data_IF_093456276443
#
_entry.id   IF_093456276443
#
_cell.length_a   1.000
_cell.length_b   1.000
_cell.length_c   1.000
_cell.angle_alpha   90.00
_cell.angle_beta   90.00
_cell.angle_gamma   90.00
#
_symmetry.space_group_name_H-M   'P 1'
#
loop_
_entity.id
_entity.type
_entity.pdbx_description
1 polymer ?
#
# COMPACT_ATOMS: atom_id res chain seq x y z
N UNK A 1 13.05 12.38 -9.45
CA UNK A 1 14.30 12.91 -9.04
C UNK A 1 14.64 11.72 -7.80
N UNK A 2 13.47 12.03 -6.52
CA UNK A 2 13.58 11.42 -5.31
C UNK A 2 13.98 9.76 -6.19
N UNK A 3 13.17 8.81 -6.66
CA UNK A 3 13.38 7.54 -7.12
C UNK A 3 14.40 7.25 -8.02
N UNK A 4 14.90 8.41 -8.69
CA UNK A 4 16.36 8.26 -9.37
C UNK A 4 17.36 7.82 -8.60
N UNK A 5 17.21 8.43 -7.36
CA UNK A 5 18.27 8.69 -6.34
C UNK A 5 18.26 7.54 -5.35
N UNK A 6 17.09 6.85 -5.21
CA UNK A 6 16.77 6.24 -4.49
C UNK A 6 15.97 4.93 -4.88
N UNK A 7 17.11 4.11 -6.01
CA UNK A 7 16.65 2.69 -6.24
C UNK A 7 15.85 1.85 -5.65
N UNK A 8 15.16 0.89 -6.00
CA UNK A 8 14.38 0.06 -5.44
C UNK A 8 15.69 -1.15 -4.73
N UNK A 9 15.44 -1.63 -3.76
CA UNK A 9 16.50 -2.51 -2.62
C UNK A 9 16.55 -3.44 -3.51
N UNK A 10 17.46 -4.40 -4.00
CA UNK A 10 17.59 -5.90 -4.51
C UNK A 10 16.32 -7.08 -3.79
N UNK A 11 16.02 -7.80 -4.29
CA UNK A 11 15.22 -8.77 -3.41
C UNK A 11 15.96 -9.36 -2.47
N UNK A 12 17.14 -9.69 -2.37
CA UNK A 12 18.03 -9.91 -1.72
C UNK A 12 18.58 -9.20 -0.63
N UNK A 13 18.08 -7.30 -0.04
CA UNK A 13 17.87 -6.98 0.65
C UNK A 13 16.97 -6.63 1.72
N UNK A 14 15.64 -7.16 0.95
CA UNK A 14 14.54 -7.01 1.23
C UNK A 14 13.71 -8.75 1.61
N UNK A 15 14.67 -9.54 1.14
CA UNK A 15 13.78 -10.62 1.52
C UNK A 15 13.83 -11.07 3.03
N UNK A 16 12.83 -11.85 3.76
CA UNK A 16 12.53 -11.94 4.69
C UNK A 16 13.69 -12.91 5.43
N UNK A 17 14.21 -12.59 6.53
CA UNK A 17 15.57 -12.98 7.07
C UNK A 17 15.01 -14.17 8.35
N UNK A 18 15.99 -14.86 8.40
CA UNK A 18 15.64 -15.83 9.20
C UNK A 18 14.65 -15.52 10.69
N UNK A 19 15.22 -14.60 11.23
CA UNK A 19 14.60 -14.20 12.56
C UNK A 19 13.06 -13.49 12.31
N UNK A 20 13.00 -12.79 11.03
CA UNK A 20 11.77 -12.72 10.47
C UNK A 20 10.60 -14.10 10.12
N UNK A 21 11.51 -14.74 9.68
CA UNK A 21 10.25 -15.95 9.08
C UNK A 21 10.08 -16.55 10.60
N UNK A 22 11.31 -17.11 11.67
CA UNK A 22 10.61 -17.39 12.89
C UNK A 22 9.68 -16.61 13.56
N UNK A 23 9.56 -15.24 13.66
CA UNK A 23 8.83 -14.29 13.97
C UNK A 23 7.25 -14.70 13.43
N UNK A 24 7.09 -14.80 12.13
CA UNK A 24 6.18 -15.15 11.44
C UNK A 24 5.34 -16.67 11.79
N UNK A 25 6.35 -17.45 11.63
CA UNK A 25 5.79 -18.98 11.92
C UNK A 25 4.93 -19.03 13.33
N UNK A 26 5.71 -18.00 14.50
CA UNK A 26 5.09 -17.71 15.57
C UNK A 26 3.87 -17.25 15.98
N UNK A 27 4.05 -15.76 15.26
CA UNK A 27 2.54 -14.88 15.14
C UNK A 27 1.96 -15.26 14.38
N UNK A 28 2.05 -15.56 12.84
CA UNK A 28 1.06 -15.59 11.86
C UNK A 28 0.69 -14.25 11.32
N UNK A 29 0.11 -13.96 10.82
CA UNK A 29 -0.17 -12.43 10.60
C UNK A 29 -0.05 -11.39 11.34
N UNK A 30 0.27 -11.76 12.33
CA UNK A 30 0.14 -10.53 13.37
C UNK A 30 2.00 -10.55 13.31
N UNK A 31 2.68 -10.78 12.44
CA UNK A 31 3.80 -10.20 12.01
C UNK A 31 3.97 -9.09 11.16
N UNK A 32 2.67 -8.64 10.48
CA UNK A 32 3.07 -7.68 9.58
C UNK A 32 2.25 -6.57 10.93
N UNK A 33 2.80 -5.39 10.88
CA UNK A 33 2.62 -4.07 11.21
C UNK A 33 3.12 -2.89 10.36
N UNK A 34 2.55 -1.74 11.05
CA UNK A 34 2.85 -0.48 10.30
C UNK A 34 4.28 0.19 11.08
N UNK A 35 4.53 1.19 10.75
CA UNK A 35 5.91 1.75 11.78
C UNK A 35 5.74 2.84 11.09
N UNK A 36 5.79 3.82 11.63
CA UNK A 36 6.40 5.57 11.36
C UNK A 36 7.60 6.14 11.38
N UNK A 37 8.12 4.77 12.38
CA UNK A 37 9.59 5.15 12.80
C UNK A 37 10.74 5.40 11.94
N UNK A 38 10.25 4.24 10.61
CA UNK A 38 11.21 4.44 10.05
C UNK A 38 11.49 5.03 9.09
N UNK A 39 10.45 5.76 9.27
CA UNK A 39 10.41 7.45 7.95
C UNK A 39 9.96 8.52 9.09
N UNK A 40 10.50 9.80 8.71
CA UNK A 40 9.94 10.81 9.00
C UNK A 40 8.93 11.26 9.11
N UNK A 41 7.32 10.39 9.06
CA UNK A 41 6.48 10.40 8.45
C UNK A 41 5.27 10.89 9.54
N UNK A 42 5.20 12.17 9.45
CA UNK A 42 4.47 13.35 10.56
C UNK A 42 3.20 13.40 9.97
N UNK A 43 2.93 12.75 8.83
CA UNK A 43 1.78 12.40 8.47
C UNK A 43 0.42 11.77 8.73
N UNK A 44 0.84 10.29 9.59
CA UNK A 44 0.08 9.50 9.99
C UNK A 44 0.61 8.59 11.32
N UNK A 45 -0.60 8.63 11.85
CA UNK A 45 0.03 7.88 13.40
C UNK A 45 -1.09 6.24 13.66
N UNK A 46 -0.04 5.56 14.11
CA UNK A 46 -0.21 4.10 13.94
C UNK A 46 -0.96 3.63 15.31
N UNK A 47 -2.03 3.02 15.84
CA UNK A 47 -2.07 2.51 16.95
C UNK A 47 -2.76 1.02 16.75
N UNK A 48 -1.95 0.33 17.61
CA UNK A 48 -2.53 -1.21 17.22
C UNK A 48 -1.69 -1.76 16.46
N UNK A 49 -0.58 -1.65 15.97
CA UNK A 49 -0.16 -1.95 15.05
C UNK A 49 -0.80 -1.77 13.41
N UNK A 50 -1.81 -1.79 13.50
CA UNK A 50 -2.53 -1.66 12.34
C UNK A 50 -3.52 -0.61 12.29
N UNK A 51 -4.02 0.02 12.71
CA UNK A 51 -4.77 1.56 12.72
C UNK A 51 -4.32 2.63 13.06
N UNK A 52 -4.77 3.07 11.14
CA UNK A 52 -3.76 4.52 10.89
C UNK A 52 -4.44 5.37 10.52
N UNK A 53 -4.14 6.21 11.30
CA UNK A 53 -4.72 7.80 11.10
C UNK A 53 -3.94 8.60 10.57
N UNK A 54 -4.51 9.46 9.54
CA UNK A 54 -3.70 10.16 8.45
C UNK A 54 -4.36 11.67 8.87
N UNK A 55 -3.45 12.51 9.04
CA UNK A 55 -3.75 13.87 9.33
C UNK A 55 -3.60 14.94 7.95
N UNK A 56 -5.00 15.88 8.17
CA UNK A 56 -5.45 16.82 7.01
C UNK A 56 -3.85 17.71 6.72
N UNK A 57 -3.23 17.88 7.70
CA UNK A 57 -2.09 19.01 7.09
C UNK A 57 -0.65 18.92 7.43
N UNK A 58 -0.51 17.65 6.74
CA UNK A 58 0.96 17.38 7.62
C UNK A 58 1.66 17.59 6.42
N UNK A 59 2.91 18.42 6.96
CA UNK A 59 4.20 18.82 6.02
C UNK A 59 4.49 17.75 4.75
N UNK A 60 4.91 18.97 4.31
CA UNK A 60 4.83 18.47 2.35
C UNK A 60 4.08 17.58 1.55
N UNK A 61 2.54 17.85 2.03
CA UNK A 61 1.53 17.33 1.29
C UNK A 61 1.04 18.29 -0.04
N UNK A 62 1.79 18.90 -0.93
CA UNK A 62 1.72 19.84 -2.17
C UNK A 62 0.90 19.05 -2.90
N UNK A 63 -0.33 19.54 -3.08
CA UNK A 63 -1.91 18.93 -3.47
C UNK A 63 -1.45 18.89 -4.51
N UNK A 64 -0.99 19.83 -5.36
CA UNK A 64 -0.78 20.50 -6.86
C UNK A 64 -0.02 19.14 -7.48
N UNK A 65 1.03 18.78 -7.45
CA UNK A 65 1.89 17.54 -7.66
C UNK A 65 1.53 15.97 -7.52
N UNK A 66 -0.10 15.37 -6.28
CA UNK A 66 -0.15 14.81 -5.97
C UNK A 66 0.34 14.13 -4.97
N UNK A 67 0.66 15.07 -4.28
CA UNK A 67 1.57 14.72 -2.56
C UNK A 67 0.23 14.07 -1.69
N UNK A 68 0.86 12.55 -1.17
CA UNK A 68 0.28 12.20 0.03
C UNK A 68 1.25 12.01 1.22
N UNK A 69 0.53 11.52 1.87
CA UNK A 69 1.01 10.53 3.36
C UNK A 69 0.96 8.98 2.94
N UNK A 70 2.19 8.33 3.00
CA UNK A 70 2.25 7.30 2.71
C UNK A 70 3.22 6.21 3.27
N UNK A 71 2.05 4.96 3.82
CA UNK A 71 3.00 3.84 4.79
C UNK A 71 3.14 2.92 3.87
N UNK A 72 3.91 2.03 4.30
CA UNK A 72 4.54 1.01 4.17
C UNK A 72 4.25 -0.32 5.79
N UNK A 73 4.28 -1.26 4.94
CA UNK A 73 4.71 -2.63 6.09
C UNK A 73 5.73 -2.92 6.54
N UNK A 74 6.12 -3.37 8.22
CA UNK A 74 7.39 -4.10 8.29
C UNK A 74 7.69 -4.88 7.60
N UNK A 75 7.34 -5.78 7.01
CA UNK A 75 7.61 -6.87 6.01
C UNK A 75 6.76 -7.21 4.73
N UNK A 76 7.08 -7.52 3.82
CA UNK A 76 7.28 -8.00 2.51
C UNK A 76 6.02 -8.91 2.18
N UNK A 77 5.22 -9.09 1.36
CA UNK A 77 4.33 -10.39 1.08
C UNK A 77 5.59 -11.54 0.71
N UNK A 78 5.16 -12.74 1.73
CA UNK A 78 5.99 -13.37 1.27
C UNK A 78 5.75 -14.37 -0.52
N UNK A 79 6.18 -15.60 -0.92
CA UNK A 79 6.59 -15.83 -2.62
C UNK A 79 6.17 -17.76 -2.00
N UNK A 80 6.13 -17.72 -0.89
CA UNK A 80 6.28 -19.27 -0.54
C UNK A 80 4.36 -19.76 -0.98
N UNK A 81 3.83 -19.34 -0.57
CA UNK A 81 2.34 -19.65 -0.92
C UNK A 81 1.27 -19.38 -2.36
N UNK A 82 0.53 -19.82 -3.03
CA UNK A 82 0.31 -19.16 -4.09
C UNK A 82 -0.81 -17.96 -3.86
N UNK A 83 -1.33 -17.47 -2.48
CA UNK A 83 -1.75 -16.38 -2.84
C UNK A 83 -1.56 -15.41 -1.81
N UNK A 84 -1.56 -14.52 -1.10
CA UNK A 84 -1.11 -14.16 -0.01
C UNK A 84 -2.40 -12.25 -0.28
N UNK A 85 -3.12 -12.29 0.77
CA UNK A 85 -4.17 -11.63 0.65
C UNK A 85 -4.10 -10.83 2.24
N UNK A 86 -4.68 -9.84 1.73
CA UNK A 86 -5.02 -8.31 3.26
C UNK A 86 -5.89 -7.71 2.49
N UNK A 87 -6.93 -6.87 3.97
CA UNK A 87 -8.16 -6.15 4.23
C UNK A 87 -7.52 -4.92 4.52
N UNK A 88 -8.28 -4.12 4.21
CA UNK A 88 -8.46 -2.52 4.46
C UNK A 88 -9.64 -2.09 4.54
N UNK A 89 -10.46 -1.96 5.92
CA UNK A 89 -11.52 -1.28 6.05
C UNK A 89 -10.97 0.65 6.55
N UNK A 90 -11.92 1.07 5.91
CA UNK A 90 -12.28 2.88 5.39
C UNK A 90 -12.74 3.26 6.65
N UNK A 91 -12.48 3.48 7.87
CA UNK A 91 -13.69 3.94 9.27
C UNK A 91 -13.65 5.81 8.99
N UNK A 92 -13.03 6.58 8.57
CA UNK A 92 -13.29 7.39 8.46
C UNK A 92 -12.68 8.20 6.96
N UNK A 93 -13.12 9.03 5.96
CA UNK A 93 -12.76 9.46 4.80
C UNK A 93 -13.53 10.79 4.34
N UNK A 94 -13.06 11.76 4.51
CA UNK A 94 -13.88 13.11 3.98
C UNK A 94 -14.06 13.07 2.47
N UNK A 95 -14.93 13.27 1.72
CA UNK A 95 -15.22 13.17 0.23
C UNK A 95 -14.14 14.09 0.00
N UNK A 96 -13.48 14.73 0.19
CA UNK A 96 -11.96 15.82 -0.50
C UNK A 96 -10.94 14.74 -0.06
N UNK A 97 -10.77 13.68 0.69
CA UNK A 97 -9.82 12.62 0.27
C UNK A 97 -9.97 11.35 -0.10
N UNK A 98 -8.44 11.60 -1.17
CA UNK A 98 -8.33 10.39 -1.69
C UNK A 98 -6.89 9.26 -0.77
N UNK A 99 -7.78 8.22 -0.69
CA UNK A 99 -7.06 7.09 -0.27
C UNK A 99 -6.51 5.97 -1.56
N UNK A 100 -5.37 5.81 -1.61
CA UNK A 100 -4.65 5.11 -2.24
C UNK A 100 -3.95 3.52 -1.60
N UNK A 101 -4.71 2.17 -1.88
CA UNK A 101 -4.45 0.91 -1.11
C UNK A 101 -3.61 0.39 -2.27
N UNK A 102 -2.48 -0.40 -2.04
CA UNK A 102 -1.38 -0.91 -3.46
C UNK A 102 -0.62 -1.85 -2.22
N UNK A 103 0.34 -1.68 -3.28
CA UNK A 103 1.48 -2.71 -3.07
C UNK A 103 3.07 -1.65 -3.51
N UNK A 104 3.97 -1.49 -2.91
CA UNK A 104 5.09 -0.96 -3.29
C UNK A 104 6.69 -1.73 -2.81
N UNK A 105 7.63 -1.70 -3.66
CA UNK A 105 9.24 -1.74 -2.95
C UNK A 105 9.75 -0.69 -2.20
N UNK A 106 10.34 -1.31 -1.23
CA UNK A 106 11.18 -0.47 -0.23
C UNK A 106 12.65 -0.38 -1.29
N UNK A 107 12.79 0.98 -1.05
CA UNK A 107 12.42 2.61 -0.42
C UNK A 107 11.09 3.12 -1.15
N UNK A 108 10.44 3.27 -0.85
CA UNK A 108 9.32 4.30 -1.41
C UNK A 108 8.96 5.57 -0.96
N UNK A 109 8.84 6.50 -1.68
CA UNK A 109 8.79 7.90 -0.93
C UNK A 109 7.52 8.17 0.06
N UNK A 110 7.80 8.26 1.06
CA UNK A 110 6.35 8.60 2.14
C UNK A 110 5.69 9.51 2.06
N UNK A 111 5.67 10.45 0.89
CA UNK A 111 5.31 11.75 0.31
C UNK A 111 4.22 11.37 -1.06
N UNK A 112 4.07 10.46 -1.46
CA UNK A 112 3.91 10.23 -3.50
C UNK A 112 2.73 9.20 -2.63
N UNK A 113 1.59 8.88 -3.45
CA UNK A 113 0.60 7.93 -3.60
C UNK A 113 1.54 6.55 -3.99
N UNK A 114 0.89 5.14 -4.23
CA UNK A 114 1.59 4.03 -4.46
C UNK A 114 0.94 4.30 -5.80
N UNK A 115 1.39 3.48 -6.91
CA UNK A 115 1.13 3.56 -7.83
C UNK A 115 1.67 4.78 -9.12
N UNK A 116 2.24 6.34 -8.30
CA UNK A 116 2.65 7.30 -8.96
C UNK A 116 4.23 6.85 -9.13
N UNK A 117 4.64 6.32 -8.32
CA UNK A 117 6.21 5.92 -8.68
C UNK A 117 6.43 4.64 -9.08
N UNK A 118 7.70 4.43 -9.44
CA UNK A 118 8.28 3.17 -10.46
C UNK A 118 8.43 1.94 -9.12
N UNK A 119 7.75 1.16 -9.19
CA UNK A 119 7.82 -0.37 -8.73
C UNK A 119 6.73 -0.56 -7.78
N UNK A 120 5.56 0.45 -8.03
CA UNK A 120 4.20 0.20 -7.23
C UNK A 120 3.10 0.45 -8.18
N UNK A 121 1.96 -0.05 -7.60
CA UNK A 121 1.03 -0.52 -7.63
C UNK A 121 -0.39 -0.14 -6.79
N UNK A 122 -1.54 0.75 -7.41
CA UNK A 122 -2.62 0.65 -6.20
C UNK A 122 -3.95 1.01 -6.97
N UNK A 123 -4.84 0.98 -6.06
CA UNK A 123 -6.55 2.00 -6.70
C UNK A 123 -6.57 2.96 -5.83
N UNK A 124 -7.37 3.53 -6.09
CA UNK A 124 -8.04 5.18 -5.31
C UNK A 124 -9.23 5.24 -5.37
N UNK A 125 -9.33 5.94 -4.15
CA UNK A 125 -10.63 6.00 -3.57
C UNK A 125 -11.66 6.77 -4.28
N UNK A 126 -11.11 7.76 -5.12
CA UNK A 126 -11.68 8.54 -5.59
C UNK A 126 -12.33 8.07 -7.07
N UNK A 127 -11.82 7.63 -7.70
CA UNK A 127 -12.65 7.67 -8.86
C UNK A 127 -12.27 6.13 -9.18
N UNK A 128 -11.96 5.14 -8.36
CA UNK A 128 -11.87 3.91 -7.95
C UNK A 128 -10.89 2.87 -9.94
N UNK A 129 -9.77 4.33 -9.83
CA UNK A 129 -8.98 4.04 -11.03
C UNK A 129 -7.79 3.05 -10.31
N UNK A 130 -7.24 2.06 -11.33
CA UNK A 130 -5.84 1.68 -10.66
C UNK A 130 -4.87 2.49 -11.52
N UNK A 131 -3.09 2.44 -10.45
CA UNK A 131 -2.39 2.97 -11.51
C UNK A 131 -1.06 2.14 -11.10
N UNK A 132 -0.01 2.62 -11.84
CA UNK A 132 1.16 1.65 -11.57
C UNK A 132 2.25 2.78 -12.10
N UNK A 133 3.32 3.06 -11.81
CA UNK A 133 4.56 3.55 -11.56
C UNK A 133 4.70 4.97 -12.09
N UNK A 134 3.83 5.34 -12.49
CA UNK A 134 3.28 6.49 -12.93
C UNK A 134 1.78 7.31 -12.90
N UNK A 135 1.88 8.14 -12.65
CA UNK A 135 0.16 8.78 -12.94
C UNK A 135 0.19 8.89 -13.83
N UNK A 136 0.68 9.23 -15.10
CA UNK A 136 -0.32 9.16 -16.32
C UNK A 136 -0.47 7.71 -16.80
N UNK A 137 -0.22 6.90 -16.05
CA UNK A 137 -0.68 5.24 -16.22
C UNK A 137 -2.25 4.98 -15.93
N UNK A 138 -2.77 6.04 -14.89
CA UNK A 138 -4.28 5.35 -14.43
C UNK A 138 -4.97 5.00 -15.37
N UNK A 139 -5.70 3.66 -15.02
CA UNK A 139 -6.58 3.68 -15.65
C UNK A 139 -8.06 3.17 -14.87
N UNK A 140 -9.49 3.12 -15.89
CA UNK A 140 -10.63 3.15 -15.07
C UNK A 140 -10.38 1.34 -14.69
N UNK A 141 -10.79 1.11 -13.20
CA UNK A 141 -10.64 -0.57 -13.15
C UNK A 141 -12.18 -0.79 -12.07
N UNK A 142 -12.34 0.26 -10.94
CA UNK A 142 -13.83 -0.41 -10.59
C UNK A 142 -14.40 0.82 -9.99
N UNK A 143 -15.35 0.77 -9.16
CA UNK A 143 -16.24 2.13 -8.53
C UNK A 143 -15.38 2.85 -7.65
N UNK A 144 -15.62 4.08 -7.31
CA UNK A 144 -14.88 4.88 -6.50
C UNK A 144 -15.36 4.11 -4.66
N UNK A 145 -14.44 3.96 -3.82
CA UNK A 145 -14.92 3.41 -2.23
C UNK A 145 -14.75 4.50 -1.58
N UNK A 146 -15.90 4.11 -0.19
CA UNK A 146 -16.13 5.30 0.77
C UNK A 146 -15.84 4.77 1.91
N UNK A 147 -15.85 5.66 3.15
CA UNK A 147 -16.33 5.40 4.52
C UNK A 147 -17.02 4.00 4.40
N UNK A 148 -17.18 2.69 5.42
CA UNK A 148 -17.50 1.64 5.62
C UNK A 148 -17.18 0.48 4.79
N UNK A 149 -16.73 0.91 3.63
CA UNK A 149 -16.10 0.03 2.19
C UNK A 149 -15.03 -0.76 2.75
N UNK A 150 -14.75 -1.92 2.73
CA UNK A 150 -13.36 -2.90 3.10
C UNK A 150 -13.15 -3.16 1.43
N UNK A 151 -11.62 -2.80 1.26
CA UNK A 151 -10.74 -3.11 0.17
C UNK A 151 -9.84 -4.29 0.83
N UNK A 152 -9.90 -5.03 -0.13
CA UNK A 152 -8.97 -6.12 0.00
C UNK A 152 -7.73 -5.99 -1.47
N UNK A 153 -6.79 -6.39 -1.30
CA UNK A 153 -5.32 -6.92 -1.99
C UNK A 153 -4.96 -8.27 -2.24
N UNK A 154 -4.88 -8.68 -3.14
CA UNK A 154 -4.60 -10.37 -3.63
C UNK A 154 -3.51 -9.83 -4.24
N UNK A 155 -2.00 -11.00 -4.11
CA UNK A 155 -1.21 -10.62 -4.59
C UNK A 155 -0.86 -12.41 -5.30
N UNK A 156 -0.86 -12.93 -6.23
CA UNK A 156 -0.30 -14.26 -7.07
C UNK A 156 1.26 -14.48 -7.26
N UNK A 157 2.16 -14.85 -6.32
CA UNK A 157 3.55 -14.37 -6.16
C UNK A 157 4.69 -15.24 -7.58
N UNK A 158 3.66 -16.60 -8.03
CA UNK A 158 4.31 -17.20 -8.92
C UNK A 158 3.93 -16.23 -10.42
N UNK A 159 2.64 -15.74 -10.57
CA UNK A 159 2.38 -14.87 -12.22
C UNK A 159 2.90 -13.61 -11.70
N UNK A 160 2.91 -12.79 -10.49
CA UNK A 160 2.92 -11.70 -10.26
C UNK A 160 1.68 -10.45 -10.10
N UNK A 161 0.59 -11.19 -10.25
CA UNK A 161 -0.73 -10.77 -10.35
C UNK A 161 -1.20 -10.22 -9.13
N UNK A 162 -1.85 -9.28 -9.39
CA UNK A 162 -2.85 -8.05 -8.47
C UNK A 162 -3.78 -7.68 -8.40
N UNK A 163 -4.93 -8.25 -7.68
CA UNK A 163 -6.48 -8.52 -7.80
C UNK A 163 -6.72 -7.49 -6.21
N UNK A 164 -7.84 -6.80 -6.70
CA UNK A 164 -8.25 -6.35 -5.57
C UNK A 164 -10.04 -6.70 -5.25
N UNK A 165 -10.62 -6.57 -3.92
CA UNK A 165 -11.69 -6.45 -3.82
C UNK A 165 -12.36 -5.36 -3.08
N UNK A 166 -13.86 -5.63 -3.28
CA UNK A 166 -14.03 -4.70 -2.37
C UNK A 166 -15.78 -5.34 -1.35
N UNK A 167 -15.78 -5.27 -0.67
CA UNK A 167 -16.59 -5.80 0.14
C UNK A 167 -16.95 -7.11 -0.01
N UNK A 168 -15.66 -8.20 0.09
CA UNK A 168 -16.06 -9.39 -0.21
C UNK A 168 -15.93 -9.95 -1.71
N UNK A 169 -15.88 -8.78 -2.46
CA UNK A 169 -16.58 -9.16 -4.03
C UNK A 169 -15.06 -9.00 -4.53
N UNK A 170 -14.45 -10.12 -5.18
CA UNK A 170 -13.10 -9.64 -6.26
C UNK A 170 -13.66 -9.14 -7.66
N UNK A 171 -12.45 -8.61 -8.02
CA UNK A 171 -12.74 -7.89 -9.01
C UNK A 171 -11.85 -8.56 -10.13
N UNK A 172 -11.76 -8.29 -11.41
CA UNK A 172 -10.39 -8.37 -12.37
C UNK A 172 -9.20 -8.63 -12.09
N UNK A 173 -8.28 -9.54 -12.48
CA UNK A 173 -6.63 -8.65 -12.33
C UNK A 173 -6.71 -7.26 -12.62
N UNK A 174 -5.53 -6.69 -11.81
CA UNK A 174 -5.32 -5.23 -12.13
C UNK A 174 -4.09 -5.21 -12.80
N UNK A 175 -3.18 -6.10 -12.30
CA UNK A 175 -1.29 -5.91 -12.78
C UNK A 175 -1.20 -7.08 -12.73
N UNK A 176 -0.20 -7.61 -14.01
CA UNK A 176 0.78 -8.80 -13.52
C UNK A 176 2.16 -8.27 -13.82
N UNK A 177 3.10 -9.76 -13.93
CA UNK A 177 4.49 -9.53 -13.84
C UNK A 177 5.05 -8.88 -13.08
N UNK A 178 4.84 -8.95 -11.62
CA UNK A 178 5.26 -8.09 -10.43
C UNK A 178 6.14 -9.53 -9.39
N UNK A 179 6.33 -10.69 -10.15
CA UNK A 179 7.26 -11.89 -9.19
C UNK A 179 8.65 -11.35 -8.91
N UNK A 180 8.83 -10.75 -10.32
CA UNK A 180 10.69 -10.28 -9.35
C UNK A 180 10.44 -9.21 -8.30
N UNK A 181 9.60 -8.31 -7.54
CA UNK A 181 9.98 -7.63 -6.44
C UNK A 181 9.55 -8.33 -5.30
N UNK A 182 10.05 -7.77 -4.26
CA UNK A 182 9.32 -7.85 -2.76
C UNK A 182 8.62 -6.67 -2.62
N UNK A 183 7.31 -7.10 -2.40
CA UNK A 183 6.13 -5.86 -2.16
C UNK A 183 5.57 -5.93 -1.00
N UNK A 184 5.30 -4.89 -0.78
CA UNK A 184 4.89 -4.68 1.05
C UNK A 184 3.89 -3.76 0.32
N UNK A 185 2.74 -4.07 1.55
CA UNK A 185 1.46 -3.31 1.79
C UNK A 185 1.67 -1.94 2.02
N UNK A 186 0.80 -1.05 1.62
CA UNK A 186 1.71 0.32 1.07
C UNK A 186 0.09 1.01 1.10
N UNK A 187 -0.13 1.58 2.11
CA UNK A 187 -1.64 2.73 2.16
C UNK A 187 -0.87 3.86 2.14
N UNK A 188 -1.95 4.75 1.49
CA UNK A 188 -1.83 6.14 1.44
C UNK A 188 -2.99 7.41 1.40
N UNK A 189 -2.91 8.43 1.86
CA UNK A 189 -3.80 9.60 1.82
C UNK A 189 -3.60 10.73 1.56
N UNK A 190 -3.87 11.67 1.00
CA UNK A 190 -3.82 13.15 0.53
C UNK A 190 -4.38 14.41 1.64
N UNK A 191 -5.23 13.54 2.85
CA UNK A 191 -6.12 14.10 3.77
C UNK A 191 -6.56 13.32 4.80
N UNK A 192 -6.89 13.75 5.77
CA UNK A 192 -7.14 12.97 6.68
C UNK A 192 -8.31 11.52 6.50
N UNK A 193 -7.68 11.07 7.47
CA UNK A 193 -8.34 9.50 6.63
C UNK A 193 -8.17 8.54 8.26
N UNK A 194 -8.85 7.67 8.38
CA UNK A 194 -8.91 6.46 9.23
C UNK A 194 -9.24 5.20 8.69
N UNK A 195 -8.25 4.24 8.08
CA UNK A 195 -7.76 2.70 7.78
C UNK A 195 -7.29 1.97 8.95
N UNK A 196 -8.10 0.91 8.66
CA UNK A 196 -7.52 -0.32 9.74
C UNK A 196 -7.28 -1.54 8.83
N UNK A 197 -6.15 -2.27 8.85
CA UNK A 197 -5.77 -2.91 8.32
C UNK A 197 -5.60 -4.53 8.66
N UNK A 198 -6.13 -5.40 8.53
CA UNK A 198 -6.21 -6.79 8.68
C UNK A 198 -5.67 -7.93 7.97
#
# INVERSE_FOLDING_TARGET
>A
RWCANHPPLSPRDTDITMPQFLGIQEKGVSAWSFDPAYESNQGVMVSARTELQFFADSPGMATEEGGACTIQSNLPLPKSNDIYYWESKIFSKPEATTIAIGLSTKPYPSFRFPGYCKHSVAIFSQDGFKCYNHPLNAQSYGAPFVKGDVVGVGFRPRTGSVFFTRNGVRMAEAFTGLQSYNLFPTISADGAAEVHVN
#
